data_IF_163233902586
#
_entry.id   IF_163233902586
#
_cell.length_a   1.000
_cell.length_b   1.000
_cell.length_c   1.000
_cell.angle_alpha   90.00
_cell.angle_beta   90.00
_cell.angle_gamma   90.00
#
_symmetry.space_group_name_H-M   'P 1'
#
loop_
_entity.id
_entity.type
_entity.pdbx_description
1 polymer ?
#
# COMPACT_ATOMS: atom_id res chain seq x y z
N UNK A 1 20.85 -24.92 -12.68
CA UNK A 1 19.71 -25.24 -12.36
C UNK A 1 19.79 -23.93 -11.35
N UNK A 2 18.94 -22.97 -12.65
CA UNK A 2 18.51 -21.91 -11.93
C UNK A 2 16.53 -22.33 -10.93
N UNK A 3 16.65 -22.02 -9.95
CA UNK A 3 15.45 -22.32 -9.45
C UNK A 3 14.79 -20.62 -9.74
N UNK A 4 13.13 -21.38 -9.88
CA UNK A 4 12.22 -20.58 -10.49
C UNK A 4 12.31 -19.34 -9.43
N UNK A 5 12.17 -18.02 -9.21
CA UNK A 5 11.65 -17.42 -8.31
C UNK A 5 10.38 -18.19 -7.36
N UNK A 6 10.98 -18.33 -5.64
CA UNK A 6 9.54 -18.62 -5.17
C UNK A 6 8.58 -17.64 -4.84
N UNK A 7 7.76 -17.51 -5.53
CA UNK A 7 6.24 -16.77 -4.98
C UNK A 7 6.64 -16.79 -3.82
N UNK A 8 6.28 -15.49 -2.76
CA UNK A 8 5.60 -15.51 -1.32
C UNK A 8 4.45 -14.66 -1.35
N UNK A 9 3.84 -14.99 -0.51
CA UNK A 9 2.65 -14.95 0.01
C UNK A 9 2.65 -13.12 0.53
N UNK A 10 1.40 -12.39 0.13
CA UNK A 10 1.66 -10.74 0.55
C UNK A 10 1.34 -10.98 1.96
N UNK A 11 1.28 -11.83 2.85
CA UNK A 11 1.62 -11.76 4.41
C UNK A 11 3.05 -11.69 4.64
N UNK A 12 4.31 -12.76 4.02
CA UNK A 12 5.14 -12.69 4.01
C UNK A 12 5.87 -11.81 3.59
N UNK A 13 5.61 -11.07 2.29
CA UNK A 13 5.86 -9.83 1.90
C UNK A 13 5.58 -8.63 2.61
N UNK A 14 4.93 -8.56 3.27
CA UNK A 14 4.54 -7.33 4.35
C UNK A 14 5.70 -7.61 5.45
N UNK A 15 5.63 -8.95 6.02
CA UNK A 15 6.89 -9.14 6.94
C UNK A 15 8.19 -8.43 6.90
N UNK A 16 8.88 -9.09 5.85
CA UNK A 16 10.07 -8.46 5.22
C UNK A 16 9.76 -6.85 4.59
N UNK A 17 8.64 -6.17 4.36
CA UNK A 17 8.71 -4.67 3.92
C UNK A 17 9.64 -4.00 5.61
N UNK A 18 10.66 -3.35 4.88
CA UNK A 18 10.78 -1.89 5.76
C UNK A 18 9.78 -1.02 6.08
N UNK A 19 9.87 -0.50 7.20
CA UNK A 19 9.18 0.99 7.33
C UNK A 19 9.11 2.08 6.91
N UNK A 20 8.28 2.62 6.55
CA UNK A 20 6.59 2.57 7.20
C UNK A 20 5.98 1.68 5.98
N UNK A 21 5.37 0.76 6.85
CA UNK A 21 4.43 -0.07 6.28
C UNK A 21 3.12 -0.30 6.83
N UNK A 22 2.18 -1.13 6.10
CA UNK A 22 0.75 -0.72 6.86
C UNK A 22 0.17 -2.17 5.92
N UNK A 23 -0.65 -2.90 6.85
CA UNK A 23 -1.52 -4.00 5.96
C UNK A 23 -2.98 -3.75 6.42
N UNK A 24 -3.93 -3.53 5.18
CA UNK A 24 -5.00 -3.29 4.86
C UNK A 24 -5.69 -4.79 4.49
N UNK A 25 -6.78 -5.55 5.55
CA UNK A 25 -7.08 -6.90 4.86
C UNK A 25 -8.72 -6.21 4.72
N UNK A 26 -9.03 -7.22 3.55
CA UNK A 26 -10.64 -6.41 2.92
C UNK A 26 -11.25 -7.82 2.93
N UNK A 27 -12.56 -8.20 3.01
CA UNK A 27 -13.41 -9.51 3.01
C UNK A 27 -13.79 -9.18 1.54
N UNK A 28 -12.80 -10.28 0.89
CA UNK A 28 -13.64 -10.24 -0.15
C UNK A 28 -12.50 -11.92 -0.94
N UNK A 29 -12.81 -12.03 -2.66
CA UNK A 29 -11.92 -12.90 -3.40
C UNK A 29 -10.73 -11.92 -3.71
N UNK A 30 -10.13 -12.41 -4.81
CA UNK A 30 -8.63 -12.11 -5.20
C UNK A 30 -8.76 -10.52 -5.93
N UNK A 31 -9.68 -10.57 -6.39
CA UNK A 31 -10.07 -9.26 -7.22
C UNK A 31 -11.08 -7.98 -7.04
N UNK A 32 -11.77 -8.53 -5.82
CA UNK A 32 -12.73 -7.71 -4.87
C UNK A 32 -12.25 -6.50 -5.01
N UNK A 33 -11.04 -6.18 -3.99
CA UNK A 33 -10.64 -4.66 -4.14
C UNK A 33 -10.57 -3.63 -5.17
N UNK A 34 -10.80 -4.45 -6.53
CA UNK A 34 -10.76 -3.32 -7.65
C UNK A 34 -11.85 -2.96 -8.29
N UNK A 35 -13.23 -3.15 -6.96
CA UNK A 35 -14.92 -2.86 -7.78
C UNK A 35 -15.64 -2.73 -6.81
N UNK A 36 -16.31 -1.92 -7.03
CA UNK A 36 -17.55 -1.90 -5.71
C UNK A 36 -17.23 -0.89 -4.50
N UNK A 37 -17.54 -1.81 -3.83
CA UNK A 37 -17.47 -1.07 -2.12
C UNK A 37 -16.07 -1.25 -1.63
N UNK A 38 -15.48 -2.02 -1.50
CA UNK A 38 -14.48 -2.59 -1.55
C UNK A 38 -13.12 -1.74 -2.44
N UNK A 39 -13.39 -1.42 -3.85
CA UNK A 39 -12.36 -0.60 -4.09
C UNK A 39 -12.73 0.71 -3.61
N UNK A 40 -13.38 1.91 -2.97
CA UNK A 40 -13.49 2.80 -2.38
C UNK A 40 -12.65 2.95 -0.89
N UNK A 41 -12.81 1.86 -0.57
CA UNK A 41 -12.19 1.21 1.00
C UNK A 41 -10.81 0.84 0.38
N UNK A 42 -10.37 0.36 -0.06
CA UNK A 42 -9.10 0.02 -0.73
C UNK A 42 -8.17 0.91 -1.02
N UNK A 43 -8.43 1.79 -2.22
CA UNK A 43 -7.70 2.99 -2.71
C UNK A 43 -8.37 4.15 -1.71
N UNK A 44 -9.41 4.52 -1.41
CA UNK A 44 -9.31 5.39 0.17
C UNK A 44 -7.86 5.40 1.01
N UNK A 45 -7.91 3.99 2.04
CA UNK A 45 -6.71 3.52 2.44
C UNK A 45 -5.04 3.59 2.15
N UNK A 46 -5.01 3.57 0.65
CA UNK A 46 -3.81 3.73 -0.33
C UNK A 46 -3.08 4.45 -0.53
N UNK A 47 -3.90 5.88 -0.68
CA UNK A 47 -4.00 7.02 -1.08
C UNK A 47 -3.57 7.46 0.09
N UNK A 48 -4.15 7.76 1.20
CA UNK A 48 -3.86 8.50 2.47
C UNK A 48 -2.44 7.57 2.86
N UNK A 49 -2.29 6.50 2.81
CA UNK A 49 -1.08 6.42 3.18
C UNK A 49 0.40 7.08 2.80
N UNK A 50 0.02 6.82 1.11
CA UNK A 50 1.05 7.16 -0.13
C UNK A 50 1.08 8.66 0.56
N UNK A 51 -0.20 9.99 0.73
CA UNK A 51 -0.57 11.05 0.86
C UNK A 51 0.74 11.39 2.14
N UNK A 52 0.69 10.61 3.70
CA UNK A 52 1.35 10.57 4.42
C UNK A 52 2.64 10.35 4.60
N UNK A 53 3.24 9.39 3.65
CA UNK A 53 4.66 9.13 3.88
C UNK A 53 5.34 9.25 2.07
N UNK A 54 4.53 9.37 1.23
CA UNK A 54 5.54 9.69 -0.19
C UNK A 54 5.36 11.55 -0.31
N UNK A 55 3.92 12.13 -0.23
CA UNK A 55 3.67 13.07 -1.02
C UNK A 55 3.83 14.49 0.17
N UNK A 56 4.13 14.13 1.70
CA UNK A 56 4.55 15.33 2.58
C UNK A 56 5.88 16.07 2.04
N UNK A 57 6.06 15.87 0.93
CA UNK A 57 7.72 16.98 0.46
C UNK A 57 7.80 18.15 0.02
N UNK A 58 6.20 18.69 -0.11
CA UNK A 58 5.98 20.43 -0.59
C UNK A 58 5.28 21.41 -0.04
N UNK A 59 5.38 21.23 1.04
CA UNK A 59 4.47 22.18 2.22
C UNK A 59 5.71 23.03 3.60
N UNK A 60 6.83 22.24 3.24
CA UNK A 60 7.65 22.99 4.29
C UNK A 60 8.52 23.92 3.56
N UNK A 61 8.97 23.89 2.54
CA UNK A 61 9.11 24.53 1.34
C UNK A 61 9.23 26.80 1.13
N UNK A 62 7.74 26.59 0.84
CA UNK A 62 7.01 27.84 0.26
C UNK A 62 6.39 28.59 1.51
N UNK A 63 6.10 28.83 2.64
CA UNK A 63 5.65 29.25 3.70
C UNK A 63 6.22 30.05 4.56
N UNK A 64 7.17 30.49 3.95
CA UNK A 64 8.14 31.87 4.49
C UNK A 64 8.23 32.48 3.04
N UNK A 65 7.62 33.50 2.62
CA UNK A 65 7.34 35.00 2.04
C UNK A 65 5.96 35.71 2.65
#
# INVERSE_FOLDING_TARGET
MTSSPRLISPLEAFLRALEPKQLHILPGGHFDGYSGPNFEANAGCQTEFLRKHLCSSEMAGYAVY
#
